data_IF_268900207450
#
_entry.id   IF_268900207450
#
_cell.length_a   1.000
_cell.length_b   1.000
_cell.length_c   1.000
_cell.angle_alpha   90.00
_cell.angle_beta   90.00
_cell.angle_gamma   90.00
#
_symmetry.space_group_name_H-M   'P 1'
#
loop_
_entity.id
_entity.type
_entity.pdbx_description
1 polymer ?
#
# COMPACT_ATOMS: atom_id res chain seq x y z
N UNK A 1 -22.06 -9.40 23.93
CA UNK A 1 -23.04 -9.06 22.66
C UNK A 1 -21.94 -7.82 21.54
N UNK A 2 -21.00 -9.05 21.45
CA UNK A 2 -20.12 -8.69 20.99
C UNK A 2 -20.18 -7.95 19.17
N UNK A 3 -20.79 -7.30 18.84
CA UNK A 3 -20.85 -6.59 17.54
C UNK A 3 -19.41 -5.07 17.89
N UNK A 4 -17.92 -5.03 17.22
CA UNK A 4 -17.91 -4.19 17.11
C UNK A 4 -18.03 -3.37 16.05
N UNK A 5 -18.89 -2.36 16.17
CA UNK A 5 -19.63 -1.70 14.83
C UNK A 5 -18.56 -0.74 14.54
N UNK A 6 -17.86 -1.71 13.17
CA UNK A 6 -16.92 -1.25 12.07
C UNK A 6 -18.08 0.35 11.49
N UNK A 7 -18.65 1.17 12.23
CA UNK A 7 -18.88 2.48 11.54
C UNK A 7 -17.98 2.43 10.59
N UNK A 8 -18.03 3.28 8.63
CA UNK A 8 -18.47 4.29 8.38
C UNK A 8 -19.40 3.62 7.16
N UNK A 9 -20.22 4.64 7.03
CA UNK A 9 -21.42 4.68 5.83
C UNK A 9 -20.71 5.28 5.05
N UNK A 10 -20.60 4.54 3.81
CA UNK A 10 -20.26 5.32 2.72
C UNK A 10 -20.07 6.83 2.42
N UNK A 11 -18.80 7.39 2.62
CA UNK A 11 -18.77 8.95 2.15
C UNK A 11 -18.01 9.26 0.34
N UNK A 12 -18.63 9.88 -0.33
CA UNK A 12 -18.42 9.38 -1.66
C UNK A 12 -16.69 9.97 -2.28
N UNK A 13 -16.18 9.90 -3.42
CA UNK A 13 -15.72 9.97 -4.39
C UNK A 13 -14.61 11.76 -3.17
N UNK A 14 -14.89 12.14 -2.37
CA UNK A 14 -14.63 13.65 -1.64
C UNK A 14 -14.07 13.27 0.00
N UNK A 15 -13.60 11.80 0.16
CA UNK A 15 -12.99 11.31 1.54
C UNK A 15 -11.51 11.57 1.13
N UNK A 16 -11.36 12.65 0.62
CA UNK A 16 -9.81 13.82 1.68
C UNK A 16 -9.60 12.76 2.91
N UNK A 17 -9.05 12.23 3.09
CA UNK A 17 -7.90 11.95 4.58
C UNK A 17 -7.91 12.63 5.44
N UNK A 18 -8.85 12.51 6.61
CA UNK A 18 -8.99 13.70 7.51
C UNK A 18 -7.52 13.89 8.34
N UNK A 19 -6.34 14.12 8.22
CA UNK A 19 -5.13 14.28 8.47
C UNK A 19 -5.89 15.61 9.69
N UNK A 20 -6.25 14.98 10.97
CA UNK A 20 -6.57 15.84 11.73
C UNK A 20 -8.33 15.83 12.06
N UNK A 21 -8.43 14.97 12.60
CA UNK A 21 -9.70 14.53 13.76
C UNK A 21 -9.02 14.79 14.91
N UNK A 22 -9.70 15.65 15.91
CA UNK A 22 -8.81 15.95 17.07
C UNK A 22 -9.13 14.70 18.35
N UNK A 23 -8.44 14.25 18.87
CA UNK A 23 -8.43 13.26 19.83
C UNK A 23 -9.42 14.24 21.20
N UNK A 24 -10.36 13.22 21.89
CA UNK A 24 -11.47 14.19 22.63
C UNK A 24 -10.01 14.60 24.10
N UNK A 25 -9.21 13.94 23.85
CA UNK A 25 -7.95 14.69 24.78
C UNK A 25 -6.91 15.54 23.98
N UNK A 26 -7.05 16.05 23.16
CA UNK A 26 -6.06 17.63 22.49
C UNK A 26 -6.80 18.43 22.97
N UNK A 27 -5.47 19.56 23.84
CA UNK A 27 -6.16 20.60 23.92
C UNK A 27 -5.61 21.78 23.15
N UNK A 28 -4.92 21.23 21.86
CA UNK A 28 -4.23 22.38 20.98
C UNK A 28 -5.37 23.01 20.13
N UNK A 29 -5.76 24.68 20.40
CA UNK A 29 -6.54 24.91 20.13
C UNK A 29 -6.78 25.72 19.26
N UNK A 30 -5.45 25.55 18.02
CA UNK A 30 -5.12 25.82 16.81
C UNK A 30 -5.84 25.44 15.89
N UNK A 31 -6.31 26.12 14.67
CA UNK A 31 -7.33 25.51 13.73
C UNK A 31 -6.79 24.31 12.83
N UNK A 32 -7.63 23.47 12.92
CA UNK A 32 -6.94 22.38 11.88
C UNK A 32 -6.79 23.01 10.64
N UNK A 33 -5.96 23.33 10.18
CA UNK A 33 -6.27 23.24 8.33
C UNK A 33 -6.65 21.78 8.02
N UNK A 34 -7.80 21.18 7.44
CA UNK A 34 -7.77 20.19 6.65
C UNK A 34 -6.67 20.46 5.53
N UNK A 35 -5.46 19.47 5.78
CA UNK A 35 -4.48 20.20 4.60
C UNK A 35 -5.46 19.12 3.64
N UNK A 36 -5.56 19.72 2.92
CA UNK A 36 -6.06 19.01 0.98
C UNK A 36 -4.62 17.86 0.98
N UNK A 37 -5.17 16.87 0.45
CA UNK A 37 -3.73 15.84 0.18
C UNK A 37 -3.56 16.75 -1.07
N UNK A 38 -2.49 17.56 -0.56
CA UNK A 38 -1.69 17.97 -1.44
C UNK A 38 -0.96 17.28 -2.07
N UNK A 39 -1.44 16.94 -2.91
CA UNK A 39 -0.42 15.44 -3.76
C UNK A 39 1.37 15.94 -4.24
N UNK A 40 1.85 16.98 -2.98
CA UNK A 40 3.55 17.80 -2.94
C UNK A 40 4.26 17.02 -2.04
N UNK A 41 3.91 16.17 -1.05
CA UNK A 41 4.51 15.66 -0.28
C UNK A 41 4.80 14.29 -0.77
N UNK A 42 5.93 13.83 -1.38
CA UNK A 42 6.55 12.56 -1.37
C UNK A 42 6.68 11.50 -0.60
N UNK A 43 5.80 11.46 0.66
CA UNK A 43 5.73 10.59 1.99
C UNK A 43 4.65 9.32 1.48
N UNK A 44 5.07 8.39 2.05
CA UNK A 44 4.14 7.34 2.04
C UNK A 44 3.16 7.26 2.84
N UNK A 45 2.00 7.26 2.72
CA UNK A 45 0.90 6.61 3.09
C UNK A 45 0.49 5.94 4.20
N UNK A 46 0.35 6.13 5.68
CA UNK A 46 0.30 5.65 6.02
C UNK A 46 -1.17 4.62 6.16
N UNK A 47 -0.55 3.09 7.25
CA UNK A 47 -1.40 2.30 6.85
C UNK A 47 -3.14 2.38 7.62
N UNK A 48 -3.44 3.05 8.30
CA UNK A 48 -4.24 3.20 9.06
C UNK A 48 -5.28 4.23 8.55
N UNK A 49 -4.44 5.02 7.21
CA UNK A 49 -5.41 6.35 6.89
C UNK A 49 -6.42 5.21 5.65
N UNK A 50 -7.72 5.98 5.84
CA UNK A 50 -8.89 5.32 5.10
C UNK A 50 -8.17 4.99 3.54
N UNK A 51 -7.79 6.49 2.94
CA UNK A 51 -7.12 5.88 1.65
C UNK A 51 -6.77 4.77 1.12
N UNK A 52 -6.04 3.72 2.28
CA UNK A 52 -5.55 2.57 2.38
C UNK A 52 -6.35 1.50 3.53
N UNK A 53 -6.35 1.77 4.29
CA UNK A 53 -6.87 0.50 5.14
C UNK A 53 -8.20 0.14 4.20
N UNK A 54 -8.79 1.36 3.60
CA UNK A 54 -10.20 -0.01 2.80
C UNK A 54 -9.82 -1.22 1.88
N UNK A 55 -8.52 -1.45 1.49
CA UNK A 55 -8.02 -2.66 1.09
C UNK A 55 -7.91 -3.64 2.02
N UNK A 56 -7.57 -3.37 2.86
CA UNK A 56 -7.68 -4.69 4.17
C UNK A 56 -8.74 -5.00 4.51
N UNK A 57 -9.86 -5.67 3.79
CA UNK A 57 -10.56 -6.41 3.76
C UNK A 57 -10.72 -8.03 4.67
N UNK A 58 -11.55 -8.35 4.93
CA UNK A 58 -11.77 -10.16 4.91
C UNK A 58 -10.89 -10.55 6.53
N UNK A 59 -10.75 -9.58 6.98
CA UNK A 59 -9.58 -9.69 8.82
C UNK A 59 -11.06 -9.76 9.45
N UNK A 60 -11.67 -10.68 9.53
CA UNK A 60 -12.92 -11.56 10.81
C UNK A 60 -12.26 -12.18 11.70
N UNK A 61 -13.46 -12.88 12.31
CA UNK A 61 -13.12 -14.03 13.65
C UNK A 61 -13.09 -15.46 12.42
N UNK A 62 -13.64 -15.25 12.22
CA UNK A 62 -13.70 -16.48 10.81
C UNK A 62 -12.01 -17.04 10.29
N UNK A 63 -11.97 -15.51 10.10
CA UNK A 63 -10.21 -15.45 9.21
C UNK A 63 -9.17 -15.88 10.38
N UNK A 64 -9.47 -15.60 11.62
CA UNK A 64 -8.41 -15.70 13.36
C UNK A 64 -9.33 -17.33 12.90
N UNK A 65 -10.06 -17.91 12.94
CA UNK A 65 -10.16 -19.66 13.66
C UNK A 65 -10.01 -20.59 12.14
N UNK A 66 -9.46 -19.77 11.13
CA UNK A 66 -9.73 -21.16 9.86
C UNK A 66 -8.63 -20.66 9.20
N UNK A 67 -8.56 -19.29 8.52
CA UNK A 67 -7.21 -18.78 7.37
C UNK A 67 -6.46 -18.28 8.26
N UNK A 68 -5.75 -17.94 9.15
CA UNK A 68 -5.01 -17.57 9.85
C UNK A 68 -3.90 -18.78 9.59
N UNK A 69 -2.50 -18.32 9.22
CA UNK A 69 -1.71 -17.26 9.05
C UNK A 69 -1.59 -17.00 7.46
N UNK A 70 -2.33 -17.17 6.67
CA UNK A 70 -2.81 -16.52 5.80
C UNK A 70 -3.51 -15.53 5.56
N UNK A 71 -3.37 -14.70 4.06
CA UNK A 71 -4.60 -13.31 4.17
C UNK A 71 -5.79 -13.57 3.85
N UNK A 72 -6.95 -13.37 4.38
CA UNK A 72 -7.93 -13.53 3.81
C UNK A 72 -8.14 -13.76 2.01
N UNK A 73 -9.43 -14.03 1.60
CA UNK A 73 -9.19 -14.12 0.51
C UNK A 73 -10.18 -12.54 -0.38
N UNK A 74 -10.57 -12.07 0.62
CA UNK A 74 -11.04 -10.28 0.08
C UNK A 74 -9.69 -9.61 0.38
N UNK A 75 -9.18 -10.01 0.87
CA UNK A 75 -7.25 -8.88 1.21
C UNK A 75 -7.11 -8.19 -0.35
N UNK A 76 -7.72 -6.87 -0.66
CA UNK A 76 -6.61 -6.65 -2.01
C UNK A 76 -6.05 -6.04 -1.37
N UNK A 77 -4.67 -6.71 -2.29
CA UNK A 77 -2.74 -6.37 -2.64
C UNK A 77 -2.40 -4.99 -2.55
N UNK A 78 -3.50 -3.83 -2.95
CA UNK A 78 -3.52 -2.56 -2.87
C UNK A 78 -3.35 -1.66 -1.53
N UNK A 79 -3.31 -2.49 -0.76
CA UNK A 79 -2.89 -2.24 0.62
C UNK A 79 -1.60 -1.84 0.90
N UNK A 80 -1.01 -2.82 0.31
CA UNK A 80 0.87 -2.96 0.03
C UNK A 80 1.23 -1.77 -0.01
N UNK A 81 0.99 -1.19 -1.32
CA UNK A 81 1.53 0.01 -1.78
C UNK A 81 0.91 1.50 -0.82
N UNK A 82 2.30 1.99 -0.39
CA UNK A 82 1.81 2.82 -0.12
C UNK A 82 1.93 4.51 -0.50
N UNK A 83 2.10 4.15 -2.01
CA UNK A 83 2.82 5.60 -2.41
C UNK A 83 1.24 5.76 -2.98
N UNK A 84 1.24 7.44 -2.72
CA UNK A 84 0.00 7.80 -3.17
C UNK A 84 -0.30 7.63 -4.66
N UNK A 85 -1.59 7.84 -4.91
CA UNK A 85 -2.35 7.27 -6.15
C UNK A 85 -1.65 8.17 -7.43
N UNK A 86 -1.07 9.40 -7.65
CA UNK A 86 -0.31 10.45 -8.15
C UNK A 86 1.25 10.04 -8.64
N UNK A 87 1.33 8.82 -7.58
CA UNK A 87 3.07 8.63 -7.52
C UNK A 87 3.23 6.92 -7.95
N UNK A 88 2.11 6.42 -8.54
CA UNK A 88 2.22 5.06 -8.36
C UNK A 88 2.38 4.86 -10.13
N UNK A 89 3.12 3.79 -10.27
CA UNK A 89 3.55 3.31 -11.39
C UNK A 89 2.11 2.68 -12.50
N UNK A 90 1.84 3.06 -13.45
CA UNK A 90 1.19 2.41 -13.68
C UNK A 90 1.10 1.25 -14.46
N UNK A 91 0.80 0.14 -13.69
CA UNK A 91 0.85 -1.35 -13.77
C UNK A 91 2.71 -1.73 -12.97
N UNK A 92 3.06 -2.80 -13.59
CA UNK A 92 4.30 -3.47 -12.60
C UNK A 92 5.75 -3.10 -13.46
N UNK A 93 6.67 -2.59 -12.39
CA UNK A 93 8.23 -2.05 -13.12
C UNK A 93 8.72 -3.82 -13.88
N UNK A 94 9.37 -3.63 -14.80
CA UNK A 94 10.03 -4.56 -15.93
C UNK A 94 11.54 -4.46 -15.75
N UNK A 95 12.29 -3.27 -15.17
CA UNK A 95 13.72 -2.99 -15.20
C UNK A 95 14.19 -2.83 -16.26
N UNK A 96 14.90 -1.89 -16.25
CA UNK A 96 15.59 -0.37 -17.33
C UNK A 96 14.96 0.55 -17.50
N UNK A 97 13.72 0.50 -16.60
CA UNK A 97 13.13 1.80 -16.58
C UNK A 97 14.10 3.47 -16.25
N UNK A 98 14.10 4.21 -16.86
CA UNK A 98 15.19 5.68 -16.66
C UNK A 98 14.68 6.11 -15.69
N UNK A 99 15.11 6.80 -13.99
CA UNK A 99 14.84 7.17 -12.84
C UNK A 99 15.31 8.41 -13.41
N UNK A 100 14.93 9.87 -13.23
CA UNK A 100 15.36 11.14 -13.21
C UNK A 100 14.96 11.56 -11.88
N UNK A 101 16.01 12.04 -11.07
CA UNK A 101 15.74 13.35 -10.01
C UNK A 101 16.13 14.35 -10.52
N UNK A 102 15.27 15.35 -10.07
CA UNK A 102 15.47 16.81 -10.75
C UNK A 102 15.04 17.55 -8.87
N UNK A 103 16.60 18.06 -8.46
CA UNK A 103 16.03 19.42 -7.36
C UNK A 103 15.95 18.56 -6.08
N UNK A 104 16.50 16.88 -6.31
CA UNK A 104 16.51 16.16 -5.16
C UNK A 104 17.86 15.87 -4.35
N UNK A 105 18.92 16.29 -5.10
CA UNK A 105 20.39 15.96 -4.69
C UNK A 105 21.32 17.45 -4.44
N UNK A 106 21.78 17.69 -3.43
CA UNK A 106 22.39 19.37 -3.08
C UNK A 106 23.16 19.07 -4.07
N UNK A 107 24.15 18.31 -4.68
CA UNK A 107 25.07 18.94 -5.56
C UNK A 107 24.80 18.64 -7.26
N UNK A 108 23.96 18.16 -7.40
CA UNK A 108 23.24 18.46 -8.56
C UNK A 108 22.16 18.75 -9.12
N UNK A 109 21.43 19.31 -9.59
CA UNK A 109 20.10 19.61 -10.19
C UNK A 109 19.25 18.25 -10.64
N UNK A 110 19.67 17.86 -11.55
CA UNK A 110 18.98 16.76 -12.28
C UNK A 110 19.80 15.65 -12.06
N UNK A 111 19.65 14.44 -11.79
CA UNK A 111 20.62 12.87 -11.67
C UNK A 111 19.41 11.98 -12.61
N UNK A 112 20.29 11.58 -13.35
CA UNK A 112 19.94 10.14 -13.92
C UNK A 112 20.43 9.05 -14.04
N UNK A 113 19.48 7.98 -13.57
CA UNK A 113 19.53 6.72 -13.34
C UNK A 113 18.66 5.60 -14.18
N UNK A 114 19.08 4.34 -14.44
CA UNK A 114 18.45 3.32 -14.44
C UNK A 114 17.68 2.00 -13.29
N UNK A 115 16.66 1.36 -13.63
CA UNK A 115 16.37 0.80 -12.85
C UNK A 115 17.36 -0.66 -13.41
N UNK A 116 17.87 -1.42 -12.37
CA UNK A 116 18.43 -2.60 -12.40
C UNK A 116 17.80 -3.94 -13.66
N UNK A 117 18.37 -4.15 -14.61
CA UNK A 117 17.86 -5.22 -15.65
C UNK A 117 17.20 -6.05 -14.95
N UNK A 118 16.69 -6.33 -14.09
CA UNK A 118 16.27 -7.61 -13.56
C UNK A 118 14.84 -7.75 -13.61
N UNK A 119 14.30 -8.89 -13.72
CA UNK A 119 13.04 -9.23 -13.73
C UNK A 119 13.17 -11.05 -12.24
N UNK A 120 11.71 -10.44 -11.70
CA UNK A 120 11.86 -11.64 -10.75
C UNK A 120 10.24 -12.62 -11.29
N UNK A 121 9.97 -13.98 -11.50
CA UNK A 121 9.41 -14.44 -11.55
C UNK A 121 9.74 -15.93 -10.57
N UNK A 122 8.22 -16.06 -10.54
CA UNK A 122 7.43 -17.01 -9.66
C UNK A 122 7.35 -18.60 -10.15
N UNK A 123 7.22 -19.29 -9.85
CA UNK A 123 7.08 -20.92 -10.08
C UNK A 123 6.49 -21.46 -9.11
N UNK A 124 4.86 -21.65 -9.28
CA UNK A 124 4.16 -22.62 -8.53
C UNK A 124 3.98 -23.67 -8.98
N UNK A 125 4.68 -25.00 -8.16
CA UNK A 125 4.35 -26.21 -8.74
C UNK A 125 2.65 -27.16 -7.96
N UNK A 126 2.29 -27.87 -8.20
CA UNK A 126 1.32 -28.07 -7.35
C UNK A 126 1.74 -29.50 -8.04
N UNK A 127 1.98 -29.97 -6.67
CA UNK A 127 2.07 -31.61 -6.73
C UNK A 127 1.34 -32.76 -6.58
N UNK A 128 0.34 -33.62 -7.82
CA UNK A 128 -0.36 -34.34 -7.61
C UNK A 128 -0.60 -35.45 -6.58
N UNK A 129 0.52 -35.62 -5.91
CA UNK A 129 0.77 -36.00 -4.36
C UNK A 129 0.46 -35.66 -3.32
N UNK A 130 -0.33 -35.74 -2.56
CA UNK A 130 -0.54 -34.98 -1.16
C UNK A 130 0.45 -34.22 -0.54
N UNK A 131 1.48 -34.05 -0.69
CA UNK A 131 2.80 -33.46 -0.37
C UNK A 131 3.66 -32.53 -1.10
N UNK A 132 3.82 -31.43 -0.52
CA UNK A 132 4.63 -30.41 -0.92
C UNK A 132 4.54 -29.78 -2.19
N UNK A 133 4.14 -28.53 -2.23
CA UNK A 133 4.41 -27.31 -3.61
C UNK A 133 5.54 -27.07 -3.57
N UNK A 134 6.88 -27.52 -4.05
CA UNK A 134 8.07 -26.84 -4.43
C UNK A 134 7.83 -25.19 -5.14
N UNK A 135 8.13 -24.28 -4.32
CA UNK A 135 7.76 -23.00 -5.05
C UNK A 135 9.62 -22.45 -5.51
N UNK A 136 9.74 -21.81 -6.77
CA UNK A 136 10.64 -21.36 -6.84
C UNK A 136 10.74 -19.82 -7.16
N UNK A 137 11.91 -19.62 -6.89
CA UNK A 137 11.62 -18.22 -7.32
C UNK A 137 12.86 -17.88 -7.98
N UNK A 138 13.01 -17.05 -8.93
CA UNK A 138 14.26 -17.16 -9.66
C UNK A 138 14.13 -15.67 -10.02
N UNK A 139 15.57 -15.13 -9.91
CA UNK A 139 15.65 -13.86 -10.86
C UNK A 139 16.84 -14.36 -12.28
N UNK A 140 16.41 -13.08 -12.89
CA UNK A 140 16.99 -13.33 -14.08
C UNK A 140 17.20 -11.48 -14.63
N UNK A 141 18.01 -11.43 -15.28
CA UNK A 141 18.75 -10.25 -15.93
C UNK A 141 18.52 -10.22 -17.41
N UNK A 142 17.33 -9.22 -17.43
CA UNK A 142 16.92 -9.15 -18.70
C UNK A 142 18.22 -8.28 -19.82
#
# INVERSE_FOLDING_TARGET
>A
TDNVPLYFQLTSLVEFNTVGRRLPEDVDTRPIFPAPQLSFSPGPICRSWPSRIRYAKGFTSQWQKYTRPYYPDEFDFNFLNCAPAEQQYAGFLKGNEKIVLNGLLRSTTDFTSFLPGIRIWAQLYKSSQNRISTKSLRIQKN
#
